data_IF_404124569198
#
_entry.id   IF_404124569198
#
_cell.length_a   1.000
_cell.length_b   1.000
_cell.length_c   1.000
_cell.angle_alpha   90.00
_cell.angle_beta   90.00
_cell.angle_gamma   90.00
#
_symmetry.space_group_name_H-M   'P 1'
#
loop_
_entity.id
_entity.type
_entity.pdbx_description
1 polymer ?
#
# COMPACT_ATOMS: atom_id res chain seq x y z
N UNK A 1 -50.38 30.74 38.44
CA UNK A 1 -50.66 29.84 37.72
C UNK A 1 -49.64 28.40 37.96
N UNK A 2 -50.79 27.03 38.42
CA UNK A 2 -50.53 26.32 39.98
C UNK A 2 -49.40 25.57 39.95
N UNK A 3 -49.24 25.12 41.16
CA UNK A 3 -48.72 23.31 41.57
C UNK A 3 -48.86 22.39 40.90
N UNK A 4 -50.08 22.20 40.00
CA UNK A 4 -50.70 21.07 39.02
C UNK A 4 -50.03 21.01 37.83
N UNK A 5 -49.34 22.17 37.43
CA UNK A 5 -48.41 22.24 35.98
C UNK A 5 -47.02 21.73 36.43
N UNK A 6 -46.41 21.67 37.45
CA UNK A 6 -45.14 21.46 38.39
C UNK A 6 -45.28 19.87 38.77
N UNK A 7 -46.62 19.56 38.94
CA UNK A 7 -46.63 18.16 39.04
C UNK A 7 -46.95 17.49 37.85
N UNK A 8 -47.45 17.67 36.97
CA UNK A 8 -47.39 17.21 35.62
C UNK A 8 -46.90 17.14 34.70
N UNK A 9 -45.76 18.08 35.01
CA UNK A 9 -44.69 18.36 34.34
C UNK A 9 -43.79 16.96 34.94
N UNK A 10 -43.68 17.12 36.46
CA UNK A 10 -42.93 15.83 37.25
C UNK A 10 -43.32 14.46 37.14
N UNK A 11 -45.35 14.18 36.47
CA UNK A 11 -45.40 12.56 36.02
C UNK A 11 -45.19 12.65 34.64
N UNK A 12 -44.81 13.55 33.93
CA UNK A 12 -44.45 13.27 32.28
C UNK A 12 -42.77 12.81 32.64
N UNK A 13 -42.53 13.60 32.68
CA UNK A 13 -40.62 13.24 33.28
C UNK A 13 -40.60 11.85 33.59
N UNK A 14 -41.31 12.22 34.98
CA UNK A 14 -40.72 10.42 34.99
C UNK A 14 -42.00 9.33 34.21
N UNK A 15 -42.56 9.74 33.60
CA UNK A 15 -43.22 8.53 32.81
C UNK A 15 -42.35 8.48 31.42
N UNK A 16 -41.55 9.86 30.57
CA UNK A 16 -40.55 9.77 29.80
C UNK A 16 -39.55 9.12 30.58
N UNK A 17 -38.91 8.85 31.55
CA UNK A 17 -37.43 8.13 31.96
C UNK A 17 -37.91 6.79 32.53
N UNK A 18 -38.96 6.02 32.57
CA UNK A 18 -39.77 4.91 32.96
C UNK A 18 -40.17 4.05 31.51
N UNK A 19 -40.52 5.46 30.39
CA UNK A 19 -40.71 4.80 28.81
C UNK A 19 -39.04 4.56 28.28
N UNK A 20 -38.24 5.53 28.20
CA UNK A 20 -36.65 4.95 28.00
C UNK A 20 -36.78 4.21 28.44
N UNK A 21 -36.75 3.56 29.97
CA UNK A 21 -36.15 2.40 30.17
C UNK A 21 -36.36 1.24 29.84
N UNK A 22 -37.73 1.00 29.21
CA UNK A 22 -38.55 -0.33 28.23
C UNK A 22 -37.74 0.09 26.82
N UNK A 23 -37.67 1.20 26.12
CA UNK A 23 -37.19 1.03 24.84
C UNK A 23 -35.67 0.30 24.49
N UNK A 24 -36.12 -1.53 23.99
CA UNK A 24 -35.00 -1.54 23.06
C UNK A 24 -34.65 -1.10 21.95
N UNK A 25 -33.53 -0.21 21.92
CA UNK A 25 -33.01 -0.22 20.58
C UNK A 25 -32.41 -0.72 19.72
N UNK A 26 -32.99 -0.72 17.92
CA UNK A 26 -31.52 -1.38 17.32
C UNK A 26 -30.52 -0.80 16.77
N UNK A 27 -29.36 -1.82 16.82
CA UNK A 27 -28.20 -0.82 15.93
C UNK A 27 -27.43 -1.82 15.42
N UNK A 28 -27.61 -1.77 14.35
CA UNK A 28 -26.80 -2.60 12.97
C UNK A 28 -25.30 -2.69 13.72
N UNK A 29 -24.47 -3.88 13.83
CA UNK A 29 -23.09 -4.13 14.82
C UNK A 29 -22.85 -5.12 14.05
N UNK A 30 -21.42 -5.04 12.90
CA UNK A 30 -20.51 -6.36 12.80
C UNK A 30 -19.87 -6.82 14.30
N UNK A 31 -20.18 -8.05 13.81
CA UNK A 31 -20.00 -8.93 14.78
C UNK A 31 -19.00 -10.53 14.57
N UNK A 32 -18.68 -10.26 13.17
CA UNK A 32 -17.46 -11.83 12.62
C UNK A 32 -17.66 -10.85 11.17
N UNK A 33 -16.27 -11.51 10.14
CA UNK A 33 -15.94 -10.89 9.59
C UNK A 33 -17.17 -11.14 8.07
N UNK A 34 -17.93 -10.58 7.17
CA UNK A 34 -19.08 -10.49 6.40
C UNK A 34 -20.17 -10.90 7.26
N UNK A 35 -20.35 -10.73 8.59
CA UNK A 35 -21.51 -11.14 9.25
C UNK A 35 -22.02 -9.98 10.36
N UNK A 36 -23.51 -9.45 9.43
CA UNK A 36 -23.85 -7.96 10.37
C UNK A 36 -25.18 -8.65 11.92
N UNK A 37 -25.25 -8.30 12.51
CA UNK A 37 -26.18 -8.55 13.45
C UNK A 37 -26.93 -6.98 14.23
N UNK A 38 -28.10 -7.21 13.79
CA UNK A 38 -29.04 -5.96 14.88
C UNK A 38 -29.33 -6.33 15.91
N UNK A 39 -28.55 -5.76 16.96
CA UNK A 39 -28.60 -5.78 18.50
C UNK A 39 -29.70 -4.72 18.89
N UNK A 40 -30.39 -5.60 19.63
CA UNK A 40 -31.40 -4.76 20.38
C UNK A 40 -31.03 -3.93 21.99
N UNK A 41 -30.52 -2.89 22.02
CA UNK A 41 -30.17 -2.61 23.38
C UNK A 41 -30.66 -1.04 23.96
N UNK A 42 -30.83 -1.07 25.21
CA UNK A 42 -31.60 -0.10 26.16
C UNK A 42 -30.86 0.98 25.78
N UNK A 43 -29.90 1.12 25.91
CA UNK A 43 -28.36 2.34 25.35
C UNK A 43 -28.46 3.48 24.86
N UNK A 44 -28.58 4.34 25.15
CA UNK A 44 -28.81 5.44 24.45
C UNK A 44 -27.15 6.81 25.06
N UNK A 45 -26.85 7.78 24.10
CA UNK A 45 -25.54 8.55 24.91
C UNK A 45 -25.02 9.36 23.34
N UNK A 46 -23.78 9.60 23.34
CA UNK A 46 -22.70 10.73 22.94
C UNK A 46 -22.41 9.42 21.81
N UNK A 47 -22.07 9.64 20.68
CA UNK A 47 -20.46 8.91 20.21
C UNK A 47 -19.49 7.99 20.41
N UNK A 48 -19.12 9.16 21.51
CA UNK A 48 -18.04 8.77 22.28
C UNK A 48 -18.62 7.49 24.00
N UNK A 49 -19.82 7.80 24.40
CA UNK A 49 -20.19 6.63 25.38
C UNK A 49 -20.68 5.33 24.86
N UNK A 50 -21.25 5.54 23.42
CA UNK A 50 -21.54 4.48 22.92
C UNK A 50 -20.63 3.43 21.80
N UNK A 51 -19.11 4.42 21.73
CA UNK A 51 -17.78 3.95 20.83
C UNK A 51 -17.26 3.36 22.09
N UNK A 52 -17.27 3.74 23.63
CA UNK A 52 -16.02 3.36 24.69
C UNK A 52 -16.84 1.80 25.36
N UNK A 53 -18.35 1.79 24.89
CA UNK A 53 -19.41 0.79 25.67
C UNK A 53 -19.04 -0.43 24.23
N UNK A 54 -19.11 0.07 22.95
CA UNK A 54 -19.07 -0.84 21.92
C UNK A 54 -18.11 -1.22 21.27
N UNK A 55 -16.41 -0.66 21.63
CA UNK A 55 -15.48 -0.93 20.83
C UNK A 55 -15.00 -2.29 20.51
N UNK A 56 -15.22 -2.50 22.03
CA UNK A 56 -14.82 -4.02 22.16
C UNK A 56 -15.37 -5.02 21.66
N UNK A 57 -16.51 -4.58 21.41
CA UNK A 57 -17.83 -5.28 20.79
C UNK A 57 -18.01 -5.47 19.09
N UNK A 58 -16.89 -4.96 18.74
CA UNK A 58 -16.80 -5.37 16.92
C UNK A 58 -16.80 -4.23 16.19
N UNK A 59 -16.79 -2.62 16.72
CA UNK A 59 -16.91 -1.79 15.87
C UNK A 59 -14.87 -1.20 15.63
N UNK A 60 -14.34 -1.68 14.94
CA UNK A 60 -12.90 -1.49 14.47
C UNK A 60 -12.69 -0.77 13.35
N UNK A 61 -11.81 0.23 13.49
CA UNK A 61 -11.65 1.10 12.20
C UNK A 61 -10.07 0.89 12.20
N UNK A 62 -9.51 0.15 10.90
CA UNK A 62 -8.18 -0.15 10.60
C UNK A 62 -7.52 1.27 9.80
N UNK A 63 -6.53 1.53 10.08
CA UNK A 63 -6.26 2.62 9.59
C UNK A 63 -4.58 2.44 9.05
N UNK A 64 -4.35 3.25 8.01
CA UNK A 64 -2.69 3.45 7.67
C UNK A 64 -2.49 5.19 7.40
N UNK A 65 -1.19 5.69 7.52
CA UNK A 65 -1.28 6.97 7.38
C UNK A 65 -1.38 7.73 6.03
N UNK A 66 -2.18 9.09 5.78
CA UNK A 66 -2.07 9.07 4.33
C UNK A 66 -0.87 9.88 4.15
N UNK A 67 -0.83 9.34 2.77
CA UNK A 67 0.72 9.59 2.07
C UNK A 67 1.71 8.37 2.04
N UNK A 68 1.76 7.26 3.22
CA UNK A 68 1.89 6.46 3.11
C UNK A 68 2.18 5.23 1.62
N UNK A 69 2.99 4.61 1.01
CA UNK A 69 3.25 3.51 -0.13
C UNK A 69 1.99 2.44 -0.14
N UNK A 70 1.42 2.44 -1.17
CA UNK A 70 0.81 0.96 -1.11
C UNK A 70 0.93 0.37 -2.57
N UNK A 71 1.25 -0.91 -2.79
CA UNK A 71 1.14 -1.24 -3.85
C UNK A 71 0.01 -1.20 -4.83
N UNK A 72 0.46 -1.01 -6.31
CA UNK A 72 -0.34 -0.88 -7.22
C UNK A 72 -0.05 -1.43 -8.67
N UNK A 73 -0.95 -1.51 -9.49
CA UNK A 73 -0.66 -1.55 -10.68
C UNK A 73 0.21 -0.48 -11.92
N UNK A 74 1.32 -0.24 -12.18
CA UNK A 74 2.31 -1.24 -11.70
C UNK A 74 3.38 0.16 -10.75
N UNK A 75 3.34 -0.48 -9.76
CA UNK A 75 4.52 -0.15 -8.38
C UNK A 75 3.76 0.40 -7.49
N UNK A 76 4.15 1.53 -7.09
CA UNK A 76 3.58 2.28 -5.63
C UNK A 76 2.57 3.14 -6.14
N UNK A 77 1.33 3.60 -5.56
CA UNK A 77 0.47 4.50 -5.41
C UNK A 77 0.48 5.39 -4.32
N UNK A 78 -0.12 6.41 -3.31
CA UNK A 78 -0.31 6.51 -2.57
C UNK A 78 -1.37 6.62 -1.31
N UNK A 79 -1.49 6.44 -0.26
CA UNK A 79 -2.59 6.19 0.89
C UNK A 79 -3.32 7.43 0.43
N UNK A 80 -4.51 7.29 0.45
CA UNK A 80 -5.55 8.36 0.42
C UNK A 80 -5.34 9.14 -0.52
N UNK A 81 -5.01 8.50 -1.84
CA UNK A 81 -4.93 9.09 -3.38
C UNK A 81 -6.39 8.24 -4.24
N UNK A 82 -7.03 8.85 -5.15
CA UNK A 82 -7.33 7.68 -5.83
C UNK A 82 -6.49 6.76 -6.39
N UNK A 83 -6.66 5.65 -6.81
CA UNK A 83 -5.98 4.87 -7.03
C UNK A 83 -6.76 3.78 -8.27
N UNK A 84 -6.13 3.64 -9.83
CA UNK A 84 -6.62 2.83 -10.35
C UNK A 84 -6.35 1.16 -10.50
N UNK A 85 -5.59 1.02 -9.36
CA UNK A 85 -5.29 -0.42 -8.91
C UNK A 85 -4.55 -0.49 -7.53
N UNK A 86 -4.96 -1.62 -6.66
CA UNK A 86 -4.20 -2.39 -5.82
C UNK A 86 -4.12 -3.70 -5.68
N UNK A 87 -2.91 -3.87 -5.15
CA UNK A 87 -2.41 -5.35 -5.43
C UNK A 87 -3.29 -6.27 -3.90
N UNK A 88 -4.01 -7.34 -4.18
CA UNK A 88 -4.51 -8.36 -3.47
C UNK A 88 -3.92 -9.35 -2.61
N UNK A 89 -4.49 -10.39 -1.59
CA UNK A 89 -3.17 -11.43 -1.66
C UNK A 89 -3.03 -12.45 -2.20
N UNK A 90 -3.95 -13.12 -3.45
CA UNK A 90 -3.58 -13.56 -4.47
C UNK A 90 -2.74 -12.88 -5.50
N UNK A 91 -2.12 -11.77 -5.76
CA UNK A 91 -1.17 -11.25 -6.17
C UNK A 91 -1.86 -10.00 -7.38
N UNK A 92 -3.39 -10.61 -7.77
CA UNK A 92 -3.99 -10.18 -8.46
C UNK A 92 -4.17 -8.05 -8.58
N UNK A 93 -4.31 -7.76 -9.72
CA UNK A 93 -4.90 -6.50 -9.45
C UNK A 93 -6.36 -5.80 -9.28
N UNK A 94 -6.10 -5.27 -8.24
CA UNK A 94 -8.28 -4.94 -7.75
C UNK A 94 -8.20 -3.47 -8.25
N UNK A 95 -9.49 -2.93 -8.86
CA UNK A 95 -9.84 -1.44 -8.25
C UNK A 95 -10.11 -1.40 -7.04
N UNK A 96 -10.09 -0.62 -6.19
CA UNK A 96 -10.86 0.03 -4.81
C UNK A 96 -12.29 0.40 -5.25
N UNK A 97 -13.19 0.00 -4.70
CA UNK A 97 -14.29 0.32 -4.77
C UNK A 97 -15.11 1.30 -3.52
N UNK A 98 -14.37 2.12 -3.18
CA UNK A 98 -14.29 2.80 -2.02
C UNK A 98 -13.15 3.46 -1.35
N UNK A 99 -13.00 5.06 -0.66
CA UNK A 99 -11.89 5.09 0.23
C UNK A 99 -12.23 5.79 1.32
N UNK A 100 -11.71 6.12 2.51
CA UNK A 100 -11.98 6.55 3.91
C UNK A 100 -11.29 7.04 4.28
N UNK A 101 -11.03 7.90 5.22
CA UNK A 101 -10.11 8.92 5.82
C UNK A 101 -10.87 9.09 6.63
N UNK A 102 -10.15 9.14 8.41
CA UNK A 102 -10.55 10.07 9.29
C UNK A 102 -9.31 10.46 10.50
N UNK A 103 -9.53 11.57 10.79
CA UNK A 103 -8.24 11.84 11.72
C UNK A 103 -8.11 10.91 13.07
N UNK A 104 -6.85 10.66 13.27
CA UNK A 104 -6.43 9.74 14.14
C UNK A 104 -5.21 10.86 15.00
N UNK A 105 -5.30 10.63 16.46
CA UNK A 105 -4.75 11.15 17.02
C UNK A 105 -4.31 9.58 18.41
N UNK A 106 -2.93 9.45 17.67
CA UNK A 106 -2.63 7.76 19.05
C UNK A 106 -1.08 7.63 18.60
N UNK A 107 -0.72 6.36 19.15
CA UNK A 107 0.07 5.63 18.77
C UNK A 107 0.17 5.06 17.31
N UNK A 108 0.67 4.68 16.12
CA UNK A 108 1.34 3.36 15.23
C UNK A 108 2.03 2.95 15.77
N UNK A 109 1.85 1.61 14.91
CA UNK A 109 2.80 0.91 14.74
C UNK A 109 3.29 0.61 13.49
N UNK A 110 4.63 0.70 13.84
CA UNK A 110 6.09 0.55 12.92
C UNK A 110 6.15 -0.66 13.05
N UNK A 111 5.91 -1.41 11.63
CA UNK A 111 6.38 -3.10 11.34
C UNK A 111 7.74 -2.88 10.24
N UNK A 112 8.41 -3.78 10.60
CA UNK A 112 9.51 -3.52 9.40
C UNK A 112 9.74 -5.42 9.50
N UNK A 113 9.49 -6.12 8.38
CA UNK A 113 10.22 -7.30 7.79
C UNK A 113 11.64 -6.94 7.72
N UNK A 114 11.89 -8.29 7.57
CA UNK A 114 13.15 -8.83 6.79
C UNK A 114 12.68 -8.18 5.05
N UNK A 115 13.78 -7.86 4.73
CA UNK A 115 14.05 -7.28 2.88
C UNK A 115 13.09 -6.51 2.43
N UNK A 116 11.48 -6.73 3.10
CA UNK A 116 10.39 -5.42 2.79
C UNK A 116 10.82 -4.47 3.69
N UNK A 117 10.31 -2.98 2.73
CA UNK A 117 10.23 -1.48 3.74
C UNK A 117 9.02 -2.01 4.90
N UNK A 118 9.46 -0.88 5.96
CA UNK A 118 8.56 -0.76 6.80
C UNK A 118 7.28 -0.19 6.62
N UNK A 119 6.26 -0.03 7.35
CA UNK A 119 5.00 -0.17 7.29
C UNK A 119 4.29 0.36 8.64
N UNK A 120 3.82 1.51 8.80
CA UNK A 120 2.83 2.26 9.28
C UNK A 120 1.41 1.93 9.64
N UNK A 121 0.98 1.40 10.70
CA UNK A 121 -0.30 1.11 10.75
C UNK A 121 -0.60 1.48 12.47
N UNK A 122 -2.02 1.69 12.40
CA UNK A 122 -3.08 1.39 13.76
C UNK A 122 -2.92 0.19 14.74
N UNK A 123 -2.78 0.66 16.03
CA UNK A 123 -2.66 -0.58 16.50
C UNK A 123 -3.65 -2.39 16.13
N UNK A 124 -4.70 -1.28 15.80
CA UNK A 124 -5.80 -2.57 15.70
C UNK A 124 -5.92 -3.05 14.54
N UNK A 125 -5.16 -2.28 13.31
CA UNK A 125 -5.01 -2.65 11.60
C UNK A 125 -4.66 -4.32 11.47
N UNK A 126 -5.88 -5.54 11.37
CA UNK A 126 -5.28 -6.19 10.82
C UNK A 126 -4.12 -6.94 9.85
N UNK A 127 -3.29 -7.63 10.36
CA UNK A 127 -2.40 -8.13 9.23
C UNK A 127 -2.12 -9.42 9.09
N UNK A 128 -2.14 -9.98 7.78
CA UNK A 128 -2.37 -11.50 7.40
C UNK A 128 -0.63 -12.34 8.08
N UNK A 129 -0.85 -13.04 9.17
CA UNK A 129 0.25 -12.95 10.01
C UNK A 129 0.27 -14.67 9.98
N UNK A 130 1.07 -15.01 10.49
CA UNK A 130 1.14 -16.52 11.23
C UNK A 130 2.52 -16.40 12.15
N UNK A 131 2.40 -17.36 13.24
CA UNK A 131 3.40 -17.59 14.52
C UNK A 131 4.73 -18.44 13.68
N UNK A 132 5.69 -18.34 14.68
CA UNK A 132 6.89 -19.05 14.28
C UNK A 132 6.73 -20.60 15.07
N UNK A 133 7.32 -21.72 13.91
CA UNK A 133 7.56 -23.14 14.73
C UNK A 133 8.80 -23.57 14.49
N UNK A 134 9.53 -23.80 15.80
CA UNK A 134 10.93 -24.60 15.87
C UNK A 134 11.01 -25.74 15.09
N UNK A 135 11.85 -25.94 13.88
CA UNK A 135 12.42 -26.75 13.46
C UNK A 135 13.85 -27.44 14.55
N UNK A 136 13.56 -28.50 14.44
CA UNK A 136 14.83 -29.36 15.57
C UNK A 136 15.42 -29.44 13.99
N UNK A 137 16.89 -29.34 14.38
CA UNK A 137 17.85 -29.97 13.95
C UNK A 137 18.83 -30.36 14.84
N UNK A 138 19.44 -31.95 14.46
CA UNK A 138 20.29 -32.53 14.96
C UNK A 138 21.79 -31.79 14.57
N UNK A 139 22.29 -31.47 13.61
CA UNK A 139 23.18 -31.00 13.14
C UNK A 139 23.51 -29.56 12.99
N UNK A 140 21.91 -28.70 13.28
CA UNK A 140 22.54 -27.24 12.76
C UNK A 140 21.57 -26.31 13.96
N UNK A 141 21.47 -25.21 14.22
CA UNK A 141 20.78 -24.28 15.32
C UNK A 141 19.25 -24.59 14.86
N UNK A 142 18.55 -25.01 16.02
CA UNK A 142 17.10 -24.58 15.68
C UNK A 142 16.81 -23.55 14.81
N UNK A 143 16.22 -23.60 13.55
CA UNK A 143 15.53 -22.72 12.64
C UNK A 143 13.90 -22.32 12.96
N UNK A 144 13.71 -21.59 12.98
CA UNK A 144 12.31 -20.91 13.02
C UNK A 144 11.72 -20.77 11.79
N UNK A 145 10.31 -21.66 11.57
CA UNK A 145 9.60 -21.44 10.34
C UNK A 145 8.38 -20.98 10.96
N UNK A 146 7.67 -20.37 9.50
CA UNK A 146 6.27 -20.20 9.39
C UNK A 146 5.23 -21.32 10.25
N UNK A 147 4.43 -21.04 11.07
CA UNK A 147 3.56 -22.13 11.29
C UNK A 147 2.33 -22.52 10.73
N UNK A 148 2.34 -22.14 9.55
CA UNK A 148 1.04 -21.75 8.57
C UNK A 148 -0.07 -21.46 8.89
N UNK A 149 -0.26 -21.73 10.40
CA UNK A 149 -1.86 -21.31 11.24
C UNK A 149 -1.88 -19.57 10.48
N UNK A 150 -2.43 -19.44 9.58
CA UNK A 150 -2.83 -18.07 9.19
C UNK A 150 -3.85 -17.11 10.13
N UNK A 151 -3.61 -16.11 10.37
CA UNK A 151 -4.84 -16.07 11.33
C UNK A 151 -4.52 -13.79 10.84
N UNK A 152 -5.63 -13.50 10.96
CA UNK A 152 -5.62 -12.15 10.86
C UNK A 152 -5.18 -11.58 12.27
N UNK A 153 -4.12 -11.11 12.45
CA UNK A 153 -3.42 -10.37 13.61
C UNK A 153 -3.64 -8.97 13.82
N UNK A 154 -3.82 -7.74 15.15
CA UNK A 154 -3.74 -6.73 15.23
C UNK A 154 -2.77 -6.33 14.90
N UNK A 155 -1.76 -5.53 14.40
CA UNK A 155 -0.72 -4.82 13.99
C UNK A 155 -0.16 -4.35 15.19
N UNK A 156 -0.69 -4.24 16.58
CA UNK A 156 -0.57 -3.96 18.11
C UNK A 156 0.01 -4.87 18.69
N UNK A 157 -0.18 -6.54 18.32
CA UNK A 157 -0.23 -7.74 19.27
C UNK A 157 1.10 -8.30 18.00
N UNK A 158 1.34 -7.56 16.96
CA UNK A 158 2.20 -8.43 16.07
C UNK A 158 3.67 -8.75 16.99
N UNK A 159 4.79 -9.53 16.94
CA UNK A 159 5.83 -9.59 17.46
C UNK A 159 7.04 -9.80 16.44
N UNK A 160 8.30 -9.87 16.99
CA UNK A 160 9.50 -10.13 16.31
C UNK A 160 9.80 -11.76 16.20
N UNK A 161 8.48 -13.21 16.58
CA UNK A 161 8.11 -14.00 16.30
C UNK A 161 7.28 -14.76 14.48
N UNK A 162 6.52 -13.36 14.82
CA UNK A 162 5.80 -13.32 13.64
C UNK A 162 6.02 -13.60 12.38
N UNK A 163 5.62 -13.89 11.05
CA UNK A 163 5.68 -13.45 10.02
C UNK A 163 4.77 -13.23 9.17
N UNK A 164 4.38 -12.35 8.56
CA UNK A 164 3.81 -11.37 7.28
C UNK A 164 3.90 -11.96 6.00
N UNK A 165 2.54 -11.83 5.51
CA UNK A 165 2.82 -12.32 3.78
C UNK A 165 2.85 -11.37 3.19
N UNK A 166 3.56 -11.65 1.85
CA UNK A 166 3.91 -11.14 0.34
C UNK A 166 3.87 -11.74 -0.53
N UNK A 167 3.07 -11.42 -1.35
CA UNK A 167 2.40 -12.37 -2.62
C UNK A 167 3.10 -12.12 -3.54
N UNK A 168 2.71 -13.72 -4.51
CA UNK A 168 3.35 -13.73 -5.97
C UNK A 168 2.91 -13.17 -6.53
N UNK A 169 3.28 -12.22 -7.46
CA UNK A 169 2.81 -11.85 -8.85
C UNK A 169 3.20 -12.63 -9.79
N UNK A 170 2.01 -12.92 -10.62
CA UNK A 170 2.04 -13.45 -11.94
C UNK A 170 1.64 -12.44 -12.82
N UNK A 171 2.48 -12.81 -14.25
CA UNK A 171 2.90 -12.35 -15.34
C UNK A 171 1.98 -13.12 -16.24
N UNK A 172 1.16 -12.63 -17.15
CA UNK A 172 -0.13 -13.07 -18.17
C UNK A 172 0.72 -12.75 -19.89
N UNK A 173 1.38 -12.06 -19.87
CA UNK A 173 2.19 -11.03 -21.23
C UNK A 173 3.22 -11.81 -21.53
N UNK A 174 3.40 -12.23 -22.99
CA UNK A 174 4.65 -13.05 -23.52
C UNK A 174 5.37 -11.57 -24.27
N UNK A 175 6.44 -11.39 -24.71
CA UNK A 175 7.15 -10.33 -25.36
C UNK A 175 8.59 -10.61 -25.73
N UNK A 176 8.74 -10.03 -27.10
CA UNK A 176 10.45 -10.68 -27.04
C UNK A 176 11.66 -10.28 -26.25
N UNK A 177 12.15 -11.27 -26.18
CA UNK A 177 13.11 -11.53 -25.03
C UNK A 177 14.23 -10.31 -25.71
N UNK A 178 14.28 -10.01 -26.51
CA UNK A 178 15.68 -9.20 -26.91
C UNK A 178 15.06 -7.74 -27.08
N UNK A 179 13.96 -7.46 -27.23
CA UNK A 179 12.91 -6.01 -26.60
C UNK A 179 12.84 -5.59 -25.52
N UNK A 180 12.78 -6.77 -24.51
CA UNK A 180 12.56 -6.51 -22.82
C UNK A 180 14.16 -6.61 -22.58
N UNK A 181 15.20 -7.46 -22.86
CA UNK A 181 16.60 -7.38 -22.67
C UNK A 181 17.20 -5.37 -23.15
N UNK A 182 16.70 -5.05 -24.37
CA UNK A 182 16.98 -3.97 -24.65
C UNK A 182 16.25 -2.70 -23.79
N UNK A 183 15.27 -2.61 -23.09
CA UNK A 183 14.73 -2.09 -22.34
C UNK A 183 14.79 -1.98 -20.84
N UNK A 184 15.31 -2.68 -20.51
CA UNK A 184 16.23 -3.30 -19.74
C UNK A 184 17.79 -2.25 -19.14
N UNK A 185 18.35 -2.43 -21.01
CA UNK A 185 19.24 -1.60 -20.81
C UNK A 185 18.85 0.14 -20.08
N UNK A 186 18.03 -0.02 -21.40
CA UNK A 186 17.56 1.61 -21.12
C UNK A 186 17.51 2.17 -19.54
N UNK A 187 16.60 1.19 -19.24
CA UNK A 187 16.54 1.22 -17.82
C UNK A 187 17.79 1.45 -16.93
N UNK A 188 19.11 1.12 -17.32
CA UNK A 188 19.94 1.84 -16.86
C UNK A 188 20.52 2.40 -16.94
N UNK A 189 20.98 3.01 -18.29
CA UNK A 189 21.79 3.63 -19.32
C UNK A 189 20.95 4.82 -20.24
N UNK A 190 19.74 4.66 -20.17
CA UNK A 190 18.72 5.52 -21.53
C UNK A 190 18.05 6.44 -20.86
N UNK A 191 18.33 7.48 -21.61
CA UNK A 191 17.26 8.64 -21.13
C UNK A 191 17.16 9.54 -22.61
N UNK A 192 15.88 10.26 -22.29
CA UNK A 192 15.23 10.64 -23.83
C UNK A 192 15.91 12.40 -23.47
N UNK A 193 15.70 12.93 -24.57
CA UNK A 193 16.28 14.92 -24.69
C UNK A 193 15.61 14.85 -26.02
N UNK A 194 14.95 16.01 -25.64
CA UNK A 194 14.26 16.46 -27.51
C UNK A 194 13.31 15.77 -28.17
N UNK A 195 14.03 15.42 -29.18
CA UNK A 195 14.04 14.53 -30.54
C UNK A 195 14.53 12.90 -30.40
N UNK A 196 15.62 12.58 -29.23
CA UNK A 196 16.75 11.71 -28.98
C UNK A 196 16.46 11.16 -28.05
N UNK A 197 16.85 9.72 -28.83
CA UNK A 197 17.31 8.80 -26.58
C UNK A 197 18.66 8.84 -27.14
N UNK A 198 18.94 7.93 -25.92
CA UNK A 198 20.72 8.60 -25.29
C UNK A 198 20.58 7.47 -24.70
N UNK A 199 22.11 6.55 -24.52
CA UNK A 199 22.31 5.36 -23.49
C UNK A 199 24.02 5.73 -23.39
N UNK A 200 23.71 6.67 -21.77
CA UNK A 200 25.40 7.00 -21.40
C UNK A 200 26.52 5.46 -21.35
N UNK A 201 27.55 4.95 -21.55
CA UNK A 201 28.58 3.93 -21.65
C UNK A 201 29.70 4.43 -21.02
N UNK A 202 30.05 3.56 -20.77
CA UNK A 202 31.82 3.19 -20.07
C UNK A 202 32.94 3.13 -21.42
N UNK A 203 33.94 3.95 -21.24
CA UNK A 203 34.91 3.90 -22.51
C UNK A 203 35.12 2.08 -23.28
N UNK A 204 35.13 1.35 -22.13
CA UNK A 204 35.44 0.00 -22.47
C UNK A 204 34.43 -0.81 -22.87
N UNK A 205 32.90 -0.32 -22.96
CA UNK A 205 31.49 -0.65 -23.11
C UNK A 205 31.24 -0.68 -24.64
N UNK A 206 32.09 -0.51 -25.77
CA UNK A 206 31.54 -0.17 -26.85
C UNK A 206 30.99 -1.84 -28.39
N UNK A 207 31.76 -2.86 -27.47
CA UNK A 207 31.07 -4.29 -27.95
C UNK A 207 29.22 -4.01 -27.33
N UNK A 208 29.15 -3.69 -25.92
CA UNK A 208 27.66 -2.82 -25.81
C UNK A 208 27.08 -1.71 -26.59
N UNK A 209 27.40 -0.99 -27.12
CA UNK A 209 27.41 0.25 -27.55
C UNK A 209 26.68 -0.69 -29.01
N UNK A 210 27.95 -1.19 -29.69
CA UNK A 210 26.89 -1.95 -31.10
C UNK A 210 26.12 -2.54 -30.37
N UNK A 211 25.91 -3.27 -30.14
CA UNK A 211 24.58 -4.08 -29.86
C UNK A 211 23.23 -3.38 -29.47
N UNK A 212 23.62 -2.70 -28.86
CA UNK A 212 22.19 -1.58 -28.56
C UNK A 212 22.02 -1.31 -30.02
N UNK A 213 22.96 -0.65 -30.73
CA UNK A 213 22.47 0.06 -32.23
C UNK A 213 22.08 -1.30 -32.94
N UNK A 214 22.59 -2.22 -32.83
CA UNK A 214 21.95 -4.02 -33.56
C UNK A 214 20.20 -4.07 -33.07
N UNK A 215 19.95 -4.02 -31.83
CA UNK A 215 18.54 -4.40 -31.08
C UNK A 215 17.95 -3.13 -31.87
N UNK A 216 18.10 -1.58 -31.84
CA UNK A 216 17.58 -0.86 -31.77
C UNK A 216 17.03 -1.04 -33.78
N UNK A 217 18.37 -1.05 -34.04
CA UNK A 217 17.67 -1.48 -36.02
C UNK A 217 16.88 -2.62 -36.18
N UNK A 218 16.81 -3.58 -35.92
CA UNK A 218 16.24 -5.10 -35.84
C UNK A 218 14.38 -4.33 -35.15
N UNK A 219 14.29 -3.58 -33.90
CA UNK A 219 13.36 -3.85 -33.31
C UNK A 219 12.75 -2.07 -33.81
N UNK A 220 12.85 -1.42 -33.97
CA UNK A 220 12.61 -0.15 -34.25
C UNK A 220 12.69 0.82 -35.72
N UNK A 221 13.93 -0.07 -36.26
CA UNK A 221 13.95 0.55 -37.78
C UNK A 221 14.64 1.51 -37.46
N UNK A 222 15.51 2.07 -36.49
CA UNK A 222 16.38 3.34 -36.44
C UNK A 222 17.62 2.97 -36.37
N UNK A 223 18.16 4.06 -37.07
CA UNK A 223 20.34 4.33 -37.32
C UNK A 223 20.41 4.61 -36.07
N UNK A 224 21.44 4.03 -35.14
CA UNK A 224 22.13 4.81 -34.01
C UNK A 224 23.60 4.99 -34.32
N UNK A 225 23.92 6.30 -33.65
CA UNK A 225 25.26 6.72 -33.51
C UNK A 225 26.42 6.38 -32.50
N UNK A 226 27.75 6.12 -32.27
CA UNK A 226 28.28 6.18 -31.17
C UNK A 226 29.16 7.77 -31.22
N UNK A 227 29.25 8.32 -30.41
CA UNK A 227 29.79 9.59 -29.55
C UNK A 227 30.72 9.11 -28.74
N UNK A 228 32.12 9.69 -28.87
CA UNK A 228 32.83 9.36 -27.85
C UNK A 228 33.08 10.78 -26.95
N UNK A 229 32.45 10.52 -25.79
CA UNK A 229 32.89 11.60 -25.05
C UNK A 229 33.80 11.53 -24.02
N UNK A 230 34.81 12.49 -23.33
CA UNK A 230 35.70 12.62 -22.30
C UNK A 230 35.51 11.38 -21.37
N UNK A 231 33.73 11.65 -20.76
CA UNK A 231 33.43 10.42 -19.87
C UNK A 231 33.31 9.31 -19.98
N UNK A 232 33.35 8.59 -21.13
CA UNK A 232 32.45 7.59 -21.95
C UNK A 232 32.55 7.17 -23.18
N UNK A 233 30.81 6.57 -23.80
CA UNK A 233 30.50 6.29 -24.97
C UNK A 233 29.18 7.05 -25.07
N UNK A 234 28.29 7.55 -25.97
CA UNK A 234 27.10 7.95 -25.60
C UNK A 234 26.39 7.25 -27.61
N UNK A 235 25.35 5.96 -26.98
CA UNK A 235 24.78 5.73 -28.23
C UNK A 235 23.71 6.82 -28.43
N UNK A 236 23.62 7.26 -29.54
CA UNK A 236 22.25 8.34 -29.87
C UNK A 236 20.99 7.83 -31.07
N UNK A 237 20.15 7.89 -30.71
CA UNK A 237 19.21 7.83 -31.98
C UNK A 237 18.35 8.51 -32.21
N UNK A 238 18.10 9.37 -33.02
CA UNK A 238 17.28 10.64 -33.44
C UNK A 238 15.80 10.01 -34.36
N UNK A 239 15.08 9.94 -33.56
CA UNK A 239 13.57 9.75 -33.79
C UNK A 239 12.67 9.99 -32.70
N UNK A 240 11.78 11.14 -32.71
CA UNK A 240 10.75 11.84 -31.94
C UNK A 240 10.05 11.02 -31.66
N UNK A 241 9.14 9.88 -32.22
CA UNK A 241 8.42 8.75 -31.67
C UNK A 241 8.85 7.88 -30.84
N UNK A 242 10.17 7.78 -30.78
CA UNK A 242 11.06 6.83 -29.89
C UNK A 242 11.40 7.51 -28.65
N UNK A 243 11.43 9.02 -28.65
CA UNK A 243 11.60 9.54 -27.16
C UNK A 243 10.86 10.11 -27.09
N UNK A 244 9.32 10.11 -27.45
CA UNK A 244 8.24 10.44 -27.26
C UNK A 244 7.75 9.29 -26.08
N UNK A 245 8.06 8.27 -27.04
CA UNK A 245 7.75 6.95 -26.70
C UNK A 245 8.23 6.80 -24.70
N UNK A 246 9.57 6.24 -25.06
CA UNK A 246 10.46 6.46 -23.91
C UNK A 246 10.11 6.94 -22.63
N UNK A 247 9.53 8.54 -22.94
CA UNK A 247 9.25 9.41 -21.90
C UNK A 247 8.17 9.08 -21.16
N UNK A 248 6.94 8.74 -22.38
CA UNK A 248 5.94 8.51 -21.85
C UNK A 248 5.55 7.14 -20.77
N UNK A 249 6.46 6.34 -21.19
CA UNK A 249 6.53 5.16 -20.59
C UNK A 249 7.33 4.88 -19.46
N UNK A 250 8.97 5.23 -19.77
CA UNK A 250 9.95 5.26 -18.46
C UNK A 250 9.55 6.19 -17.55
N UNK A 251 9.20 7.33 -18.33
CA UNK A 251 9.03 8.85 -17.48
C UNK A 251 10.64 9.57 -17.99
N UNK A 252 10.84 10.50 -17.48
CA UNK A 252 12.45 11.20 -17.72
C UNK A 252 13.15 11.75 -16.21
N UNK A 253 14.24 11.47 -16.12
CA UNK A 253 15.00 11.77 -15.50
C UNK A 253 15.32 10.14 -14.74
N UNK A 254 16.85 10.17 -13.73
CA UNK A 254 16.84 8.76 -13.29
C UNK A 254 15.79 8.73 -12.00
N UNK A 255 15.57 9.41 -11.24
CA UNK A 255 14.97 9.49 -9.81
C UNK A 255 13.30 9.39 -10.33
N UNK A 256 12.82 9.55 -11.52
CA UNK A 256 11.58 9.64 -11.96
C UNK A 256 11.40 8.53 -13.14
N UNK A 257 12.24 7.40 -13.39
CA UNK A 257 12.53 6.17 -13.92
C UNK A 257 11.52 5.42 -13.43
N UNK A 258 10.48 4.72 -14.15
CA UNK A 258 9.40 3.65 -14.14
C UNK A 258 9.34 2.83 -14.66
N UNK A 259 9.14 1.59 -14.18
CA UNK A 259 9.11 0.25 -15.52
C UNK A 259 7.44 0.16 -15.93
N UNK A 260 7.21 0.41 -17.38
CA UNK A 260 5.82 -0.04 -17.91
C UNK A 260 4.90 -1.01 -17.18
N UNK A 261 3.79 -0.97 -17.44
CA UNK A 261 3.06 -2.29 -16.90
C UNK A 261 2.95 -3.48 -17.26
N UNK A 262 2.98 -2.98 -19.39
CA UNK A 262 3.42 -4.16 -19.95
C UNK A 262 4.76 -5.15 -19.92
N UNK A 263 5.85 -4.49 -19.35
CA UNK A 263 6.60 -5.26 -18.89
C UNK A 263 7.00 -5.97 -17.64
N UNK A 264 6.07 -5.18 -16.82
CA UNK A 264 5.62 -5.71 -15.33
C UNK A 264 4.84 -7.02 -15.15
N UNK A 265 4.01 -7.02 -16.57
CA UNK A 265 3.51 -7.84 -16.25
C UNK A 265 4.16 -9.31 -17.26
N UNK A 266 4.60 -9.20 -17.78
CA UNK A 266 5.65 -10.15 -18.59
C UNK A 266 5.48 -11.70 -17.59
N UNK A 267 5.30 -12.53 -18.29
CA UNK A 267 5.32 -14.00 -17.84
C UNK A 267 7.31 -14.47 -17.33
N UNK A 268 7.73 -14.29 -18.47
CA UNK A 268 9.04 -13.73 -18.16
C UNK A 268 9.69 -12.69 -17.71
N UNK A 269 9.87 -11.28 -17.02
CA UNK A 269 10.94 -10.17 -16.87
C UNK A 269 12.10 -10.78 -16.79
N UNK A 270 12.79 -11.62 -17.29
CA UNK A 270 14.23 -12.42 -16.84
C UNK A 270 14.98 -11.39 -17.86
N UNK A 271 14.94 -10.96 -19.47
CA UNK A 271 15.13 -10.57 -20.12
C UNK A 271 15.71 -9.15 -19.98
N UNK A 272 14.75 -8.29 -19.33
CA UNK A 272 14.50 -7.18 -18.72
C UNK A 272 15.53 -6.95 -18.02
N UNK A 273 15.11 -7.38 -16.66
CA UNK A 273 15.97 -7.53 -15.14
C UNK A 273 17.31 -8.01 -15.69
N UNK A 274 18.19 -8.61 -16.66
CA UNK A 274 19.49 -9.10 -17.23
C UNK A 274 20.11 -7.86 -17.83
N UNK A 275 19.42 -7.34 -18.79
CA UNK A 275 19.46 -5.53 -19.57
C UNK A 275 19.75 -4.69 -18.38
N UNK A 276 19.06 -4.55 -17.30
CA UNK A 276 18.91 -3.93 -16.04
C UNK A 276 20.35 -4.25 -15.66
N UNK A 277 20.58 -5.20 -14.98
CA UNK A 277 21.51 -5.20 -14.30
C UNK A 277 23.20 -5.33 -15.08
N UNK A 278 23.01 -5.44 -16.40
CA UNK A 278 24.00 -5.42 -17.15
C UNK A 278 24.86 -4.00 -16.68
N UNK A 279 23.79 -2.77 -16.80
CA UNK A 279 24.36 -1.54 -16.79
C UNK A 279 24.38 -1.00 -15.53
N UNK A 280 23.40 -1.15 -14.70
CA UNK A 280 23.35 -0.76 -13.46
C UNK A 280 23.61 -1.92 -11.91
N UNK A 281 23.68 -3.18 -12.94
CA UNK A 281 24.26 -4.41 -11.51
C UNK A 281 25.26 -4.58 -11.14
N UNK A 282 25.39 -5.47 -9.93
CA UNK A 282 26.81 -6.01 -9.40
C UNK A 282 26.48 -6.85 -9.20
N UNK A 283 26.61 -8.43 -10.06
CA UNK A 283 26.60 -9.77 -9.51
C UNK A 283 28.26 -10.20 -8.56
N UNK A 284 27.94 -10.62 -7.67
CA UNK A 284 28.70 -11.39 -6.10
C UNK A 284 28.12 -12.25 -5.83
N UNK A 285 28.58 -13.52 -6.09
CA UNK A 285 28.55 -15.16 -6.13
C UNK A 285 26.46 -14.79 -6.43
N UNK A 286 25.70 -15.48 -4.96
CA UNK A 286 24.51 -15.55 -5.32
C UNK A 286 23.68 -14.37 -5.25
N UNK A 287 24.22 -12.77 -5.00
CA UNK A 287 23.49 -11.80 -4.59
C UNK A 287 23.87 -10.71 -5.66
N UNK A 288 22.56 -10.60 -6.59
CA UNK A 288 22.94 -9.45 -7.27
C UNK A 288 22.38 -8.80 -7.15
N UNK A 289 23.07 -6.86 -7.12
CA UNK A 289 22.58 -5.51 -6.37
C UNK A 289 22.39 -4.92 -7.87
N UNK A 290 21.53 -3.95 -7.68
CA UNK A 290 20.93 -3.04 -7.90
C UNK A 290 20.86 -1.97 -7.84
N UNK A 291 21.55 -0.74 -8.02
CA UNK A 291 21.54 0.36 -7.92
C UNK A 291 20.12 1.19 -8.50
N UNK A 292 19.53 2.32 -7.99
CA UNK A 292 18.58 3.06 -8.85
C UNK A 292 18.36 3.97 -7.60
N UNK A 293 18.06 5.34 -8.08
CA UNK A 293 17.79 7.05 -7.55
C UNK A 293 16.03 7.02 -7.60
N UNK A 294 15.25 6.17 -8.41
CA UNK A 294 13.96 6.21 -8.21
C UNK A 294 13.39 4.74 -7.24
N UNK A 295 12.44 5.49 -6.35
CA UNK A 295 12.03 4.79 -5.27
C UNK A 295 10.80 4.01 -6.17
N UNK A 296 10.15 4.26 -6.93
CA UNK A 296 9.06 3.61 -7.78
C UNK A 296 9.54 2.32 -8.84
N UNK A 297 10.85 2.62 -9.10
CA UNK A 297 12.09 1.65 -10.16
C UNK A 297 12.19 0.57 -9.18
N UNK A 298 12.87 0.87 -7.82
CA UNK A 298 12.99 -0.01 -6.91
C UNK A 298 11.98 -0.53 -6.32
N UNK A 299 10.98 -0.32 -6.33
CA UNK A 299 9.60 -1.33 -5.83
C UNK A 299 9.05 -2.14 -6.78
N UNK A 300 9.24 -1.68 -7.80
CA UNK A 300 9.16 -2.89 -8.98
C UNK A 300 9.47 -3.53 -9.72
N UNK A 301 10.88 -3.41 -9.04
CA UNK A 301 11.98 -4.53 -8.75
C UNK A 301 11.94 -6.00 -8.28
N UNK A 302 11.22 -5.05 -6.87
CA UNK A 302 10.65 -6.06 -5.75
C UNK A 302 9.10 -6.82 -6.21
N UNK A 303 8.60 -6.18 -7.32
CA UNK A 303 8.23 -7.30 -8.12
C UNK A 303 7.94 -8.13 -9.11
N UNK A 304 9.42 -7.64 -9.83
CA UNK A 304 9.82 -8.85 -10.62
C UNK A 304 11.26 -9.48 -10.02
N UNK A 305 11.33 -9.13 -8.92
CA UNK A 305 11.95 -10.53 -8.37
C UNK A 305 10.72 -11.58 -7.38
N UNK A 306 9.53 -11.07 -6.70
CA UNK A 306 8.80 -11.94 -6.22
C UNK A 306 8.13 -12.71 -7.51
N UNK A 307 7.96 -12.59 -8.84
CA UNK A 307 7.79 -13.12 -9.88
C UNK A 307 8.30 -14.30 -10.52
N UNK A 308 9.87 -14.02 -10.37
CA UNK A 308 10.77 -14.99 -10.80
C UNK A 308 10.82 -15.88 -9.07
N UNK A 309 10.18 -15.94 -8.62
CA UNK A 309 10.51 -16.58 -7.18
C UNK A 309 11.53 -16.06 -6.16
N UNK A 310 11.77 -14.96 -6.52
CA UNK A 310 12.81 -14.44 -5.61
C UNK A 310 12.34 -13.06 -4.80
N UNK A 311 12.32 -13.35 -3.75
CA UNK A 311 12.15 -12.05 -3.04
C UNK A 311 13.38 -11.30 -2.63
N UNK A 312 13.63 -9.92 -3.59
CA UNK A 312 15.11 -9.23 -3.05
C UNK A 312 14.23 -8.73 -1.83
N UNK A 313 15.73 -7.58 -1.24
CA UNK A 313 15.28 -6.35 -0.13
C UNK A 313 15.99 -5.40 -0.63
N UNK A 314 15.04 -4.38 -0.51
CA UNK A 314 15.47 -2.85 -0.74
C UNK A 314 16.07 -2.55 0.38
N UNK A 315 17.37 -1.61 -0.02
CA UNK A 315 17.93 -0.71 0.71
C UNK A 315 17.91 0.92 0.76
N UNK A 316 17.00 1.49 1.51
CA UNK A 316 17.49 3.31 1.38
C UNK A 316 19.18 3.64 1.97
N UNK A 317 19.76 4.03 1.18
CA UNK A 317 20.90 5.05 2.17
C UNK A 317 20.47 6.77 2.10
N UNK A 318 20.18 7.30 3.31
CA UNK A 318 20.35 8.57 3.71
C UNK A 318 21.65 8.88 3.43
N UNK A 319 21.77 9.41 2.11
CA UNK A 319 22.93 10.56 1.62
C UNK A 319 22.36 11.73 1.74
N UNK A 320 23.78 12.67 2.18
CA UNK A 320 23.83 13.71 2.73
C UNK A 320 22.92 14.53 1.39
N UNK A 321 22.38 15.83 1.64
CA UNK A 321 21.59 16.13 0.64
C UNK A 321 22.47 17.17 -0.36
N UNK A 322 23.42 17.20 0.06
CA UNK A 322 24.57 18.15 -0.89
C UNK A 322 25.95 17.36 -1.04
N UNK A 323 26.41 17.25 -2.00
CA UNK A 323 27.82 16.54 -2.61
C UNK A 323 28.34 17.63 -3.59
N UNK A 324 30.01 16.94 -3.57
CA UNK A 324 30.31 17.78 -4.92
C UNK A 324 31.10 16.95 -5.76
N UNK A 325 30.53 16.60 -7.00
CA UNK A 325 30.96 15.41 -7.61
C UNK A 325 31.80 16.00 -8.79
N UNK A 326 33.60 16.02 -9.06
CA UNK A 326 34.04 16.56 -10.16
C UNK A 326 34.20 18.57 -9.78
N UNK A 327 33.89 18.99 -8.88
CA UNK A 327 34.08 20.63 -8.40
C UNK A 327 32.48 21.12 -8.99
N UNK A 328 31.39 20.19 -9.27
CA UNK A 328 29.93 20.39 -9.23
C UNK A 328 29.13 19.95 -7.93
N UNK A 329 28.39 21.22 -7.63
CA UNK A 329 27.67 21.10 -6.40
C UNK A 329 26.25 19.90 -6.74
N UNK A 330 26.13 19.23 -6.10
CA UNK A 330 25.32 18.09 -6.71
C UNK A 330 23.88 17.99 -5.57
N UNK A 331 22.62 18.17 -5.94
CA UNK A 331 21.81 17.49 -4.43
C UNK A 331 21.68 16.27 -5.27
N UNK A 332 22.17 15.83 -4.02
CA UNK A 332 22.04 14.38 -4.04
C UNK A 332 20.25 13.92 -3.74
N UNK A 333 19.85 12.78 -4.16
CA UNK A 333 19.16 11.95 -4.28
C UNK A 333 18.82 10.84 -3.38
N UNK A 334 18.09 10.26 -2.28
CA UNK A 334 18.35 9.01 -1.99
C UNK A 334 18.35 8.08 -3.34
N UNK A 335 19.20 7.37 -2.60
CA UNK A 335 19.74 6.08 -3.43
C UNK A 335 19.33 4.51 -3.32
N UNK A 336 18.29 3.82 -3.66
CA UNK A 336 17.79 2.50 -3.43
C UNK A 336 18.65 1.72 -4.35
N UNK A 337 19.21 0.24 -2.98
CA UNK A 337 20.27 -0.97 -3.70
C UNK A 337 19.21 -1.55 -3.12
N UNK A 338 19.16 -2.53 -4.61
CA UNK A 338 17.59 -3.63 -4.65
C UNK A 338 18.45 -5.28 -4.47
N UNK A 339 18.49 -5.96 -3.51
CA UNK A 339 19.15 -7.28 -3.74
C UNK A 339 18.65 -8.34 -4.10
N UNK A 340 19.17 -8.95 -5.27
CA UNK A 340 18.34 -10.27 -5.17
C UNK A 340 19.29 -11.33 -4.83
N UNK A 341 18.53 -11.93 -3.67
CA UNK A 341 19.32 -12.93 -2.97
C UNK A 341 18.99 -14.33 -3.67
N UNK A 342 19.61 -14.83 -4.88
CA UNK A 342 19.27 -15.99 -5.58
C UNK A 342 19.86 -17.43 -4.72
N UNK A 343 19.85 -18.47 -4.66
CA UNK A 343 19.32 -19.64 -4.59
C UNK A 343 21.23 -19.73 -4.00
N UNK A 344 21.34 -20.41 -2.65
CA UNK A 344 22.56 -20.73 -2.18
C UNK A 344 23.14 -19.56 -1.39
N UNK A 345 22.23 -18.04 -1.64
CA UNK A 345 23.08 -16.82 -1.12
C UNK A 345 22.81 -16.76 0.40
N UNK A 346 23.58 -15.76 1.59
CA UNK A 346 22.99 -16.40 2.84
C UNK A 346 21.11 -15.87 2.84
N UNK A 347 20.49 -15.47 2.63
CA UNK A 347 19.30 -15.22 2.38
C UNK A 347 18.39 -15.92 1.74
N UNK A 348 18.79 -16.79 0.86
CA UNK A 348 17.96 -17.54 -0.18
C UNK A 348 17.95 -19.17 0.64
N UNK A 349 18.95 -19.77 1.41
CA UNK A 349 18.61 -20.91 1.72
C UNK A 349 18.60 -21.25 3.29
N UNK A 350 19.44 -20.79 3.64
CA UNK A 350 19.97 -20.83 5.12
C UNK A 350 19.55 -20.15 6.38
N UNK A 351 19.02 -18.77 6.08
CA UNK A 351 17.90 -18.42 7.33
C UNK A 351 16.97 -18.35 7.23
N UNK A 352 15.81 -18.20 8.03
CA UNK A 352 14.45 -17.72 8.61
C UNK A 352 14.20 -16.49 8.69
N UNK A 353 14.35 -15.95 7.54
CA UNK A 353 13.97 -15.24 7.44
C UNK A 353 12.38 -14.31 6.24
N UNK A 354 12.67 -15.23 5.20
CA UNK A 354 11.38 -15.28 3.91
C UNK A 354 11.50 -16.57 3.83
N UNK A 355 10.33 -17.05 3.69
CA UNK A 355 9.99 -18.93 3.10
C UNK A 355 8.80 -18.63 1.86
N UNK A 356 9.55 -18.94 0.71
CA UNK A 356 8.11 -19.00 -0.54
C UNK A 356 7.50 -20.13 -0.44
N UNK A 357 6.53 -19.82 -0.63
CA UNK A 357 5.48 -20.90 -0.96
C UNK A 357 4.73 -20.79 -2.15
N UNK A 358 3.63 -21.65 -2.51
CA UNK A 358 3.22 -21.55 -4.06
C UNK A 358 2.67 -20.34 -4.74
N UNK A 359 1.75 -19.48 -3.44
CA UNK A 359 1.40 -18.19 -3.59
C UNK A 359 2.06 -17.10 -3.16
N UNK A 360 3.08 -17.16 -2.30
CA UNK A 360 3.80 -15.86 -2.14
C UNK A 360 4.89 -16.33 -1.15
N UNK A 361 5.42 -14.82 -0.62
CA UNK A 361 6.33 -15.15 0.83
C UNK A 361 6.32 -15.22 2.09
N UNK A 362 6.30 -15.72 3.12
CA UNK A 362 5.95 -15.72 4.41
C UNK A 362 7.43 -15.01 4.78
N UNK A 363 7.41 -13.94 5.85
CA UNK A 363 8.53 -13.19 5.65
C UNK A 363 8.27 -12.66 6.92
N UNK A 364 9.82 -12.97 8.50
CA UNK A 364 9.93 -12.59 9.37
C UNK A 364 9.67 -11.43 9.77
N UNK A 365 8.98 -10.92 10.80
CA UNK A 365 9.11 -9.09 11.11
C UNK A 365 10.21 -8.95 12.01
N UNK A 366 11.35 -8.17 11.55
CA UNK A 366 12.70 -7.77 11.97
C UNK A 366 12.39 -6.88 13.08
N UNK A 367 11.72 -5.73 13.11
CA UNK A 367 11.40 -4.82 14.34
C UNK A 367 10.19 -3.95 14.29
N UNK A 368 9.60 -3.99 15.62
CA UNK A 368 8.58 -3.52 15.60
C UNK A 368 8.65 -1.94 16.89
N UNK A 369 7.96 -1.15 16.23
CA UNK A 369 8.68 0.36 17.00
C UNK A 369 7.00 0.73 16.85
N UNK A 370 7.02 1.74 17.81
CA UNK A 370 5.58 2.39 18.77
C UNK A 370 5.71 3.95 18.27
N UNK A 371 5.25 4.71 17.61
CA UNK A 371 5.54 6.51 17.25
C UNK A 371 4.21 6.76 17.45
N UNK A 372 4.24 8.22 18.42
CA UNK A 372 3.20 9.08 18.18
C UNK A 372 2.75 9.70 16.92
N UNK A 373 1.93 10.17 16.44
CA UNK A 373 1.04 10.73 15.24
C UNK A 373 -0.03 10.83 15.92
N UNK A 374 -0.16 12.77 15.28
CA UNK A 374 -1.48 13.24 14.81
C UNK A 374 -1.68 13.56 13.62
N UNK A 375 -2.80 13.11 12.60
CA UNK A 375 -3.55 13.19 11.30
C UNK A 375 -3.98 12.55 10.47
N UNK A 376 -4.34 12.71 9.59
CA UNK A 376 -5.21 12.02 8.72
C UNK A 376 -4.37 10.05 8.61
N UNK A 377 -5.79 9.15 9.06
CA UNK A 377 -5.19 7.95 8.35
C UNK A 377 -6.04 7.91 7.47
N UNK A 378 -6.13 6.71 6.10
CA UNK A 378 -6.81 6.65 5.10
C UNK A 378 -6.88 5.08 5.45
N UNK A 379 -8.13 4.75 4.54
CA UNK A 379 -7.76 3.14 4.15
C UNK A 379 -9.02 2.87 2.99
N UNK A 380 -9.33 1.54 2.47
CA UNK A 380 -9.72 1.50 1.10
C UNK A 380 -10.44 -0.03 1.08
N UNK A 381 -11.67 0.17 0.59
CA UNK A 381 -12.30 -0.87 0.25
C UNK A 381 -11.42 -1.50 -0.94
N UNK A 382 -11.72 -2.86 -1.12
CA UNK A 382 -11.17 -3.70 -2.32
C UNK A 382 -11.76 -4.94 -2.49
N UNK A 383 -12.07 -5.42 -3.76
CA UNK A 383 -13.26 -6.58 -3.80
C UNK A 383 -12.81 -8.00 -2.86
N UNK A 384 -11.01 -8.09 -3.05
CA UNK A 384 -11.34 -9.33 -2.12
C UNK A 384 -10.65 -9.18 -0.48
N UNK A 385 -11.29 -7.76 -0.36
CA UNK A 385 -11.53 -7.33 1.18
C UNK A 385 -9.58 -7.54 1.72
N UNK A 386 -8.66 -7.21 1.14
CA UNK A 386 -7.67 -7.02 1.43
C UNK A 386 -6.62 -6.18 0.19
N UNK A 387 -5.48 -5.61 0.68
CA UNK A 387 -4.41 -5.24 -0.21
C UNK A 387 -2.84 -5.29 0.45
N UNK A 388 -1.93 -4.74 -0.65
CA UNK A 388 -0.87 -4.74 -0.24
C UNK A 388 0.20 -3.16 -0.09
N UNK A 389 0.35 -3.55 1.46
CA UNK A 389 1.78 -2.33 1.48
C UNK A 389 3.02 -2.96 2.04
N UNK A 390 3.50 -3.43 2.51
CA UNK A 390 4.65 -4.25 2.47
C UNK A 390 4.32 -5.40 2.72
N UNK A 391 3.55 -5.85 3.18
CA UNK A 391 2.89 -7.37 3.30
C UNK A 391 0.82 -6.86 3.29
N UNK A 392 0.33 -7.80 3.12
CA UNK A 392 -1.13 -7.94 3.41
C UNK A 392 -1.41 -7.86 4.33
N UNK A 393 -2.34 -6.56 4.04
CA UNK A 393 -3.28 -5.99 5.32
C UNK A 393 -5.09 -6.17 4.75
N UNK A 394 -5.80 -6.48 5.60
CA UNK A 394 -7.14 -6.37 5.98
C UNK A 394 -7.27 -4.71 5.40
N UNK A 395 -8.71 -4.64 3.97
CA UNK A 395 -9.35 -3.43 3.84
C UNK A 395 -10.09 -3.01 5.16
N UNK A 396 -10.45 -2.00 5.34
CA UNK A 396 -11.63 -1.27 6.36
C UNK A 396 -13.11 -1.69 5.20
N UNK A 397 -14.21 -2.08 6.33
CA UNK A 397 -15.53 -1.56 5.85
C UNK A 397 -16.00 -0.47 6.94
N UNK A 398 -16.15 1.05 6.59
CA UNK A 398 -16.82 1.75 7.42
C UNK A 398 -18.43 0.58 7.74
N UNK A 399 -18.90 1.27 8.67
CA UNK A 399 -20.54 2.14 8.37
C UNK A 399 -20.51 3.65 8.49
N UNK A 400 -20.02 3.91 7.05
CA UNK A 400 -20.91 5.01 6.78
C UNK A 400 -22.06 4.70 6.20
N UNK A 401 -23.14 5.76 6.23
CA UNK A 401 -24.45 5.73 5.65
C UNK A 401 -25.01 5.01 4.19
N UNK A 402 -25.46 3.50 4.28
CA UNK A 402 -25.48 3.95 2.62
C UNK A 402 -27.15 3.55 2.60
N UNK A 403 -27.56 4.61 1.69
CA UNK A 403 -29.04 4.84 1.35
C UNK A 403 -29.30 3.42 0.45
N UNK A 404 -30.36 2.42 0.61
CA UNK A 404 -31.01 1.44 0.17
C UNK A 404 -31.75 2.09 -0.59
N UNK A 405 -31.83 2.28 -2.17
CA UNK A 405 -33.07 2.71 -3.33
C UNK A 405 -34.76 1.42 -3.35
N UNK A 406 -33.63 0.32 -3.25
CA UNK A 406 -34.60 -0.47 -2.63
C UNK A 406 -35.60 -0.64 -1.77
N UNK A 407 -35.38 -0.26 -0.69
CA UNK A 407 -35.64 -0.35 0.55
C UNK A 407 -35.95 1.11 1.63
N UNK A 408 -35.60 2.14 0.94
CA UNK A 408 -35.54 3.42 1.90
C UNK A 408 -35.14 3.55 3.14
N UNK A 409 -34.01 2.67 2.93
CA UNK A 409 -33.63 2.63 4.50
C UNK A 409 -31.87 3.45 4.27
N UNK A 410 -30.77 3.83 5.77
CA UNK A 410 -30.04 4.47 5.62
C UNK A 410 -29.56 3.20 6.83
N UNK A 411 -27.84 3.05 5.90
CA UNK A 411 -27.46 1.67 7.36
C UNK A 411 -26.68 2.08 7.22
N UNK A 412 -25.88 2.61 8.63
CA UNK A 412 -24.58 3.56 9.24
C UNK A 412 -24.98 4.58 9.81
N UNK A 413 -24.22 5.40 10.18
CA UNK A 413 -23.90 7.03 10.71
C UNK A 413 -23.99 7.88 9.81
N UNK A 414 -24.78 8.84 9.86
CA UNK A 414 -25.38 9.89 8.28
C UNK A 414 -24.07 10.82 8.83
N UNK A 415 -23.86 11.01 7.48
CA UNK A 415 -22.39 12.13 7.09
C UNK A 415 -22.74 13.41 6.41
N UNK A 416 -23.53 14.26 7.41
CA UNK A 416 -23.88 15.71 7.03
C UNK A 416 -23.11 16.62 7.03
N UNK A 417 -22.62 17.51 5.66
CA UNK A 417 -21.82 18.01 5.67
C UNK A 417 -22.07 19.44 5.53
N UNK A 418 -23.32 20.57 5.39
CA UNK A 418 -23.03 22.16 5.49
C UNK A 418 -24.02 22.35 6.66
N UNK A 419 -24.60 23.35 6.88
CA UNK A 419 -25.34 24.02 7.74
C UNK A 419 -26.88 23.73 7.17
N UNK A 420 -27.19 24.06 6.57
CA UNK A 420 -28.26 23.80 5.35
C UNK A 420 -28.77 22.11 5.59
N UNK A 421 -28.10 21.00 5.36
CA UNK A 421 -28.48 19.73 5.83
C UNK A 421 -28.20 19.57 6.96
N UNK A 422 -27.56 20.07 8.07
CA UNK A 422 -27.29 20.19 9.62
C UNK A 422 -29.08 20.29 9.80
N UNK A 423 -29.58 21.42 9.39
CA UNK A 423 -30.54 22.28 10.39
C UNK A 423 -31.78 21.42 9.17
N UNK A 424 -31.24 20.88 7.84
CA UNK A 424 -32.60 19.95 7.61
C UNK A 424 -32.95 18.37 8.35
N UNK A 425 -31.67 17.98 8.38
CA UNK A 425 -31.98 16.32 9.34
C UNK A 425 -32.39 16.61 10.94
N UNK A 426 -31.98 18.07 11.62
CA UNK A 426 -32.69 18.51 12.22
C UNK A 426 -33.83 18.69 12.71
N UNK A 427 -34.57 19.46 11.41
CA UNK A 427 -35.61 19.78 11.27
C UNK A 427 -36.77 18.33 10.40
N UNK A 428 -35.96 17.44 10.06
CA UNK A 428 -37.04 16.16 9.57
C UNK A 428 -37.14 15.43 10.59
N UNK A 429 -35.88 15.26 11.58
CA UNK A 429 -35.90 14.12 12.58
C UNK A 429 -35.85 14.82 14.12
N UNK A 430 -35.67 16.06 14.06
CA UNK A 430 -35.58 16.16 15.25
C UNK A 430 -34.58 16.39 16.48
N UNK A 431 -34.13 17.31 16.99
CA UNK A 431 -32.93 17.12 17.96
C UNK A 431 -33.07 15.70 19.06
N UNK A 432 -34.23 14.77 19.41
CA UNK A 432 -34.55 13.61 19.89
C UNK A 432 -34.26 12.60 19.31
N UNK A 433 -34.10 12.37 17.89
CA UNK A 433 -33.14 11.39 16.86
C UNK A 433 -32.11 11.99 16.31
N UNK A 434 -31.42 13.11 16.04
CA UNK A 434 -30.58 13.33 15.99
C UNK A 434 -29.56 14.66 16.87
N UNK A 435 -28.43 13.95 16.64
CA UNK A 435 -27.22 14.32 17.23
C UNK A 435 -26.06 14.51 16.97
N UNK A 436 -25.86 15.47 16.78
CA UNK A 436 -24.07 16.72 16.07
C UNK A 436 -23.18 16.40 17.10
N UNK A 437 -22.11 15.57 16.41
CA UNK A 437 -20.81 15.26 17.59
C UNK A 437 -19.27 16.70 17.28
N UNK A 438 -19.39 16.63 18.17
CA UNK A 438 -18.41 17.91 18.12
C UNK A 438 -16.85 17.67 17.83
N UNK A 439 -16.70 16.65 18.10
CA UNK A 439 -15.19 15.97 18.19
C UNK A 439 -14.61 15.35 16.80
N UNK A 440 -15.78 14.82 16.56
CA UNK A 440 -15.75 13.71 14.51
C UNK A 440 -15.93 14.53 13.52
N UNK A 441 -14.76 14.87 12.82
CA UNK A 441 -15.24 15.69 11.63
C UNK A 441 -14.89 14.73 10.24
N UNK A 442 -15.86 14.86 9.45
CA UNK A 442 -15.46 14.48 8.32
C UNK A 442 -15.55 16.04 7.03
N UNK A 443 -14.59 15.90 6.03
CA UNK A 443 -14.21 17.31 5.74
C UNK A 443 -14.47 18.88 6.36
N UNK A 444 -13.68 18.68 7.71
CA UNK A 444 -13.81 19.61 8.47
C UNK A 444 -14.84 19.70 8.95
N UNK A 445 -16.10 19.32 9.08
CA UNK A 445 -17.50 19.37 9.16
C UNK A 445 -18.16 18.24 10.39
N UNK A 446 -18.72 18.61 11.37
CA UNK A 446 -19.57 18.00 12.17
C UNK A 446 -20.27 16.87 11.80
N UNK A 447 -20.48 15.28 12.24
CA UNK A 447 -20.80 14.61 12.08
C UNK A 447 -22.43 14.75 12.74
N UNK A 448 -23.15 13.83 11.73
CA UNK A 448 -24.74 13.75 12.06
C UNK A 448 -25.34 12.80 12.50
N UNK A 449 -25.62 12.29 13.74
CA UNK A 449 -25.85 11.02 13.67
C UNK A 449 -27.22 11.08 13.78
N UNK A 450 -28.37 10.06 13.17
CA UNK A 450 -29.82 9.62 13.05
C UNK A 450 -30.15 8.56 13.36
N UNK A 451 -31.34 8.57 14.58
CA UNK A 451 -31.92 7.31 15.30
C UNK A 451 -33.27 7.03 14.00
N UNK A 452 -33.29 5.62 13.30
CA UNK A 452 -33.84 5.07 12.63
C UNK A 452 -34.41 6.08 11.69
N UNK A 453 -33.25 5.93 10.85
CA UNK A 453 -33.47 6.67 9.52
C UNK A 453 -34.53 6.41 8.48
N UNK A 454 -35.95 5.97 8.26
CA UNK A 454 -36.68 5.87 7.76
C UNK A 454 -37.12 7.15 6.80
N UNK A 455 -37.14 6.25 5.43
CA UNK A 455 -37.68 7.47 4.56
C UNK A 455 -38.68 8.50 5.22
#
# INVERSE_FOLDING_TARGET
MSQQTQLESRKKRKRRSKRAQNSKFKIRVRYKYHYYRWINTPDYGTFKEVYEKYKNKGVTFWCVPKGDPVFTNPGLGTIGEQLDSVVSANGNYEIPTRYFERDYSGELVVVKPFLLPETRLTPEHPVLACGSVRQRSKWYDPQTRPSLKVVWKPAGELTVKDWVFFPRFEGRREGDPELLYLMGLYMAEGYPIGNQVYFALGHAEEGLAQHIIDLAARHWGVKGTINHHPTGLLVRFSKEALANFMRKEFGSRAFNKKIPPWILEQRDPRPFLEGWLKGDGLKRGNTWRLSTSSKMAAYQALLIGSRLGVLPAIYESDRPERRVIQGRRVNAKPEYEVRFHMDGSKYSNKTSHAIRTKDGFWVRVRKIRRESFSGTVCNMETPSNNYLLSFIVHNCADLPPEYSSQDGTWTGYRLDGDKTHTASTLKRYGRHKAWVDPVYKFQGKNVILVYNARG
#
